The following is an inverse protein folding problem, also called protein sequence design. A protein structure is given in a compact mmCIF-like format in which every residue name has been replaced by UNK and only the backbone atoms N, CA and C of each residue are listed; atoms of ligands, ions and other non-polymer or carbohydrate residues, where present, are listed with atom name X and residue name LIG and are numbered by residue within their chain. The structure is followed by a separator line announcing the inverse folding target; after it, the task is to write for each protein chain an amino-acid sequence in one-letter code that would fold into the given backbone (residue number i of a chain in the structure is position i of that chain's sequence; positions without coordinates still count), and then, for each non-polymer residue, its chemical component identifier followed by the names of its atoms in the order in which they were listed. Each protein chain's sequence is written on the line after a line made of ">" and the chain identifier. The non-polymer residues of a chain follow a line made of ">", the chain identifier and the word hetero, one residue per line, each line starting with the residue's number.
data_IF_784362538600
#
_entry.id   IF_784362538600
#
_cell.length_a   1.000
_cell.length_b   1.000
_cell.length_c   1.000
_cell.angle_alpha   90.00
_cell.angle_beta   90.00
_cell.angle_gamma   90.00
#
_symmetry.space_group_name_H-M   'P 1'
#
loop_
_entity.id
_entity.type
_entity.pdbx_description
1 polymer ?
#
# COMPACT_ATOMS: atom_id res chain seq x y z
N UNK A 1 -9.99 -4.85 4.36
CA UNK A 1 -9.79 -5.11 2.76
C UNK A 1 -8.75 -6.13 2.29
N UNK A 2 -8.13 -7.48 3.19
CA UNK A 2 -7.67 -8.18 2.61
C UNK A 2 -8.09 -9.68 2.47
N UNK A 3 -9.46 -9.93 2.76
CA UNK A 3 -10.37 -10.67 2.06
C UNK A 3 -10.62 -10.50 0.16
N UNK A 4 -11.32 -9.30 0.30
CA UNK A 4 -11.39 -8.84 -1.14
C UNK A 4 -10.44 -8.79 -2.61
N UNK A 5 -9.24 -8.94 -2.19
CA UNK A 5 -8.06 -9.61 -3.13
C UNK A 5 -8.31 -10.89 -3.05
N UNK A 6 -8.69 -11.81 -2.39
CA UNK A 6 -8.68 -13.45 -2.25
C UNK A 6 -9.84 -13.79 -3.39
N UNK A 7 -10.78 -13.30 -2.97
CA UNK A 7 -12.12 -13.41 -3.42
C UNK A 7 -12.33 -12.67 -4.98
N UNK A 8 -11.58 -11.77 -5.44
CA UNK A 8 -11.58 -11.24 -6.94
C UNK A 8 -10.58 -11.79 -7.45
N UNK A 9 -9.65 -12.64 -6.71
CA UNK A 9 -8.66 -13.79 -7.66
C UNK A 9 -9.51 -14.78 -7.53
N UNK A 10 -9.71 -15.41 -6.68
CA UNK A 10 -10.41 -16.57 -6.75
C UNK A 10 -12.22 -17.09 -7.61
N UNK A 11 -13.11 -15.71 -7.49
CA UNK A 11 -13.93 -15.72 -8.00
C UNK A 11 -13.76 -16.04 -10.28
N UNK A 12 -14.76 -16.41 -9.88
CA UNK A 12 -15.04 -16.90 -12.08
C UNK A 12 -14.42 -16.30 -12.43
N UNK A 13 -14.23 -16.39 -13.78
CA UNK A 13 -14.20 -15.09 -15.40
C UNK A 13 -15.61 -14.96 -15.82
N UNK A 14 -16.89 -15.27 -15.24
CA UNK A 14 -18.14 -15.08 -15.50
C UNK A 14 -18.54 -13.67 -14.97
N UNK A 15 -17.93 -13.46 -13.40
CA UNK A 15 -18.59 -12.60 -12.64
C UNK A 15 -17.27 -11.85 -12.72
N UNK A 16 -16.11 -11.97 -13.36
CA UNK A 16 -15.19 -10.53 -13.32
C UNK A 16 -14.17 -10.75 -12.64
N UNK A 17 -13.49 -12.46 -11.84
CA UNK A 17 -12.73 -12.36 -11.01
C UNK A 17 -11.39 -12.98 -12.41
N UNK A 18 -10.52 -13.64 -11.74
CA UNK A 18 -9.22 -13.98 -12.74
C UNK A 18 -9.13 -15.53 -12.75
N UNK A 19 -10.26 -16.03 -11.94
CA UNK A 19 -10.50 -17.49 -12.12
C UNK A 19 -9.33 -18.02 -11.49
N UNK A 20 -8.50 -17.74 -10.39
CA UNK A 20 -7.65 -18.32 -9.73
C UNK A 20 -7.67 -19.81 -9.36
N UNK A 21 -6.95 -20.56 -8.61
CA UNK A 21 -7.08 -21.75 -8.05
C UNK A 21 -7.08 -20.60 -6.71
N UNK A 22 -7.32 -21.49 -5.25
CA UNK A 22 -7.48 -20.98 -4.45
C UNK A 22 -6.30 -20.84 -3.62
N UNK A 23 -5.27 -21.93 -4.18
CA UNK A 23 -3.83 -21.98 -3.94
C UNK A 23 -2.82 -21.16 -4.34
N UNK A 24 -3.49 -20.70 -5.68
CA UNK A 24 -2.48 -19.64 -6.25
C UNK A 24 -2.81 -18.48 -5.71
N UNK A 25 -4.27 -18.43 -5.20
CA UNK A 25 -4.74 -16.83 -4.81
C UNK A 25 -3.49 -16.53 -3.34
N UNK A 26 -4.10 -17.75 -2.64
CA UNK A 26 -3.20 -17.35 -1.13
C UNK A 26 -1.93 -17.24 -1.25
N UNK A 27 -1.17 -18.57 -1.85
CA UNK A 27 0.35 -17.93 -2.01
C UNK A 27 0.85 -16.47 -2.70
N UNK A 28 0.27 -15.70 -2.91
CA UNK A 28 0.12 -14.54 -4.01
C UNK A 28 0.00 -14.08 -3.08
N UNK A 29 -0.74 -13.77 -2.15
CA UNK A 29 -1.30 -12.94 -1.18
C UNK A 29 -0.79 -13.03 0.06
N UNK A 30 -0.12 -14.14 0.09
CA UNK A 30 1.11 -14.06 1.04
C UNK A 30 2.83 -13.52 0.99
N UNK A 31 2.64 -13.48 -0.76
CA UNK A 31 3.86 -12.92 -0.84
C UNK A 31 4.06 -11.38 -0.75
N UNK A 32 2.74 -10.68 -1.47
CA UNK A 32 2.02 -9.42 -1.39
C UNK A 32 2.24 -8.88 0.00
N UNK A 33 1.52 -9.66 1.10
CA UNK A 33 1.32 -9.53 2.50
C UNK A 33 2.94 -9.60 3.47
N UNK A 34 3.83 -10.04 2.88
CA UNK A 34 5.21 -10.28 3.20
C UNK A 34 6.54 -8.71 3.19
N UNK A 35 5.65 -8.76 1.37
CA UNK A 35 6.62 -7.12 0.85
C UNK A 35 5.88 -5.62 1.09
N UNK A 36 4.56 -6.03 2.04
CA UNK A 36 3.72 -4.79 2.16
C UNK A 36 4.70 -4.73 3.99
N UNK A 37 5.21 -5.51 4.49
CA UNK A 37 6.01 -5.26 5.68
C UNK A 37 7.54 -5.24 5.48
N UNK A 38 8.40 -5.30 4.39
CA UNK A 38 9.73 -5.63 4.41
C UNK A 38 9.87 -4.06 3.92
N UNK A 39 9.10 -3.57 2.54
CA UNK A 39 9.34 -2.33 1.85
C UNK A 39 9.21 -1.18 2.47
N UNK A 40 8.30 -1.19 3.71
CA UNK A 40 8.40 0.12 4.77
C UNK A 40 9.94 0.39 5.08
N UNK A 41 11.01 -0.99 5.25
CA UNK A 41 12.07 -0.66 5.92
C UNK A 41 13.17 0.21 4.78
N UNK A 42 13.18 -0.62 3.36
CA UNK A 42 13.87 -0.02 2.41
C UNK A 42 13.38 1.81 2.46
N UNK A 43 11.82 1.99 2.34
CA UNK A 43 11.73 2.77 1.84
C UNK A 43 11.57 3.94 2.90
N UNK A 44 11.93 3.84 4.24
CA UNK A 44 12.06 4.95 5.91
C UNK A 44 13.94 4.77 5.23
N UNK A 45 14.87 3.62 4.87
CA UNK A 45 16.01 4.37 4.79
C UNK A 45 16.00 5.34 3.74
N UNK A 46 15.50 5.03 2.51
CA UNK A 46 15.39 5.92 1.01
C UNK A 46 15.26 7.73 1.73
N UNK A 47 14.35 7.83 2.44
CA UNK A 47 13.58 8.72 2.78
C UNK A 47 14.14 9.42 3.93
N UNK A 48 15.05 8.72 4.92
CA UNK A 48 16.45 9.63 5.74
C UNK A 48 17.19 10.32 5.49
N UNK A 49 18.12 9.44 4.01
CA UNK A 49 19.30 9.74 3.49
C UNK A 49 18.76 10.38 1.62
N UNK A 50 17.88 10.41 1.86
CA UNK A 50 18.13 10.79 -0.40
C UNK A 50 16.81 11.89 -0.73
N UNK A 51 15.18 11.29 0.25
CA UNK A 51 14.71 12.46 -0.70
C UNK A 51 13.79 12.96 0.60
N UNK A 52 13.99 13.09 1.74
CA UNK A 52 13.20 13.10 2.79
C UNK A 52 11.79 12.77 3.69
N UNK A 53 11.37 12.97 4.21
CA UNK A 53 10.28 12.36 4.74
C UNK A 53 8.98 12.97 3.84
N UNK A 54 8.87 14.24 3.69
CA UNK A 54 7.47 15.00 3.46
C UNK A 54 7.52 14.76 1.82
N UNK A 55 8.70 14.47 1.13
CA UNK A 55 8.66 14.04 -0.28
C UNK A 55 8.43 12.44 -0.63
N UNK A 56 9.10 11.78 0.15
CA UNK A 56 8.32 10.22 0.18
C UNK A 56 6.93 9.75 0.57
N UNK A 57 6.04 10.63 1.53
CA UNK A 57 5.02 10.41 1.90
C UNK A 57 4.26 11.16 0.72
N UNK A 58 4.58 12.10 -0.11
CA UNK A 58 3.96 12.50 -1.67
C UNK A 58 3.90 11.31 -2.71
N UNK A 59 5.21 10.95 -2.63
CA UNK A 59 5.52 10.26 -3.68
C UNK A 59 5.34 8.74 -3.81
N UNK A 60 4.81 8.62 -2.63
CA UNK A 60 4.17 7.23 -1.55
C UNK A 60 2.62 7.21 -2.54
N UNK A 61 2.00 8.35 -1.64
CA UNK A 61 0.85 8.53 -1.72
C UNK A 61 0.13 8.54 -3.24
N UNK A 62 0.96 9.49 -4.27
CA UNK A 62 1.09 9.21 -5.70
C UNK A 62 1.01 7.55 -6.24
N UNK A 63 2.30 6.97 -5.72
CA UNK A 63 2.08 5.53 -6.47
C UNK A 63 0.90 5.08 -6.35
N UNK A 64 0.31 4.70 -4.70
CA UNK A 64 -0.84 3.87 -4.42
C UNK A 64 -2.19 4.80 -5.14
N UNK A 65 -1.88 5.90 -5.13
CA UNK A 65 -3.25 6.29 -5.85
C UNK A 65 -3.32 5.75 -7.68
N UNK A 66 -1.92 5.30 -8.16
CA UNK A 66 -1.67 4.64 -9.23
C UNK A 66 -2.01 3.38 -9.24
N UNK A 67 -1.78 2.72 -8.27
CA UNK A 67 -1.74 1.65 -8.00
C UNK A 67 -3.13 1.60 -8.32
N UNK A 68 -4.30 1.86 -7.67
CA UNK A 68 -5.64 1.68 -7.24
C UNK A 68 -6.20 2.14 -8.61
N UNK A 69 -5.69 3.00 -9.61
CA UNK A 69 -6.39 3.12 -10.65
C UNK A 69 -5.79 1.92 -12.02
N UNK A 70 -4.68 1.76 -11.88
CA UNK A 70 -4.34 0.56 -12.52
C UNK A 70 -5.46 -0.78 -12.31
N UNK A 71 -5.50 -0.93 -11.02
CA UNK A 71 -6.46 -1.78 -10.72
C UNK A 71 -8.29 -1.66 -10.98
N UNK A 72 -8.46 -0.36 -10.72
CA UNK A 72 -9.59 -0.20 -11.40
C UNK A 72 -9.95 -0.26 -13.00
N UNK A 73 -9.22 0.31 -13.51
CA UNK A 73 -9.44 0.35 -15.05
C UNK A 73 -9.77 -1.22 -15.72
N UNK A 74 -10.84 -1.25 -16.75
CA UNK A 74 -11.63 -2.21 -17.61
C UNK A 74 -10.28 -3.41 -18.14
N UNK A 75 -10.83 -4.70 -18.16
CA UNK A 75 -9.39 -5.72 -18.80
C UNK A 75 -9.57 -4.81 -20.80
N UNK A 76 -8.30 -4.90 -21.19
CA UNK A 76 -8.15 -3.91 -21.99
C UNK A 76 -8.31 -1.87 -22.37
N UNK A 77 -8.33 -1.74 -21.46
CA UNK A 77 -8.38 -0.53 -20.97
C UNK A 77 -6.60 -0.16 -21.57
N UNK A 78 -6.38 1.16 -22.65
CA UNK A 78 -5.13 1.22 -23.34
C UNK A 78 -4.44 -0.14 -23.91
N UNK A 79 -4.86 -1.21 -24.59
CA UNK A 79 -4.40 -2.18 -24.94
C UNK A 79 -3.42 -3.04 -23.93
N UNK A 80 -3.74 -2.93 -22.44
CA UNK A 80 -2.83 -3.61 -21.95
C UNK A 80 -3.75 -4.70 -21.31
N UNK A 81 -2.95 -5.87 -21.38
CA UNK A 81 -3.65 -7.22 -20.67
C UNK A 81 -4.06 -6.92 -18.91
N UNK A 82 -5.33 -8.03 -18.80
CA UNK A 82 -5.61 -7.61 -17.43
C UNK A 82 -4.47 -8.00 -16.51
N UNK A 83 -3.17 -9.41 -16.62
CA UNK A 83 -2.75 -9.57 -15.83
C UNK A 83 -1.49 -8.73 -15.57
N UNK A 84 -1.14 -8.40 -16.34
CA UNK A 84 -0.10 -6.71 -16.48
C UNK A 84 -0.76 -5.96 -15.45
N UNK A 85 -1.98 -5.16 -15.76
CA UNK A 85 -2.52 -4.03 -15.25
C UNK A 85 -2.37 -4.26 -13.21
N UNK A 86 -2.60 -6.32 -13.27
CA UNK A 86 -2.82 -6.44 -11.91
C UNK A 86 -1.89 -6.14 -11.12
N UNK A 87 -0.83 -7.25 -11.91
CA UNK A 87 0.67 -7.69 -11.05
C UNK A 87 1.27 -5.71 -10.81
N UNK A 88 1.59 -4.94 -11.67
CA UNK A 88 1.81 -3.47 -12.27
C UNK A 88 0.77 -2.58 -10.89
N UNK A 89 -0.14 -2.54 -10.70
CA UNK A 89 -1.43 -2.43 -9.67
C UNK A 89 -1.05 -2.62 -8.03
N UNK A 90 -0.58 -4.02 -7.89
CA UNK A 90 0.15 -4.65 -6.74
C UNK A 90 1.63 -4.01 -6.54
N UNK A 91 2.28 -4.08 -7.78
CA UNK A 91 3.77 -3.63 -7.47
C UNK A 91 3.54 -2.07 -6.75
N UNK A 92 3.13 -0.86 -7.39
CA UNK A 92 2.47 -0.01 -7.60
C UNK A 92 1.99 0.25 -5.94
N UNK A 93 1.26 -0.66 -5.61
CA UNK A 93 0.82 -0.43 -4.33
C UNK A 93 2.12 -0.69 -2.96
N UNK A 94 2.75 -1.59 -3.13
CA UNK A 94 3.68 -2.70 -2.09
C UNK A 94 4.28 -1.28 -2.19
N UNK A 95 5.43 -0.53 -2.74
CA UNK A 95 6.08 0.29 -3.19
C UNK A 95 5.40 1.79 -2.63
N UNK A 96 4.22 2.20 -3.15
CA UNK A 96 3.85 3.55 -2.30
C UNK A 96 3.64 3.37 -1.03
N UNK A 97 3.05 2.06 -0.26
CA UNK A 97 3.02 1.66 1.00
C UNK A 97 4.64 2.23 1.73
N UNK A 98 5.40 1.24 1.11
CA UNK A 98 6.49 1.67 1.28
C UNK A 98 7.30 2.73 1.76
N UNK A 99 6.98 3.82 0.79
CA UNK A 99 7.81 5.07 1.05
C UNK A 99 6.15 5.75 1.99
N UNK A 100 5.18 5.72 2.07
CA UNK A 100 4.18 6.11 2.73
C UNK A 100 4.41 6.11 4.19
N UNK A 101 3.92 4.57 4.39
CA UNK A 101 3.83 4.21 5.70
C UNK A 101 4.76 4.43 7.18
N UNK A 102 5.95 4.73 6.75
CA UNK A 102 6.84 4.59 7.71
C UNK A 102 7.02 6.25 7.93
N UNK A 103 7.26 6.62 6.84
CA UNK A 103 7.74 8.35 6.49
C UNK A 103 6.67 9.27 6.77
N UNK A 104 5.51 9.11 6.76
CA UNK A 104 4.38 9.60 7.56
C UNK A 104 4.15 9.66 8.87
N UNK A 105 4.60 8.43 9.64
CA UNK A 105 4.82 8.12 11.15
C UNK A 105 6.00 8.97 11.49
N UNK A 106 6.95 8.90 11.24
CA UNK A 106 7.86 9.59 11.40
C UNK A 106 7.84 11.66 11.39
N UNK A 107 6.88 11.74 10.50
CA UNK A 107 6.40 13.31 10.18
C UNK A 107 6.02 13.77 11.22
N UNK A 108 4.59 12.89 11.77
CA UNK A 108 3.89 13.07 13.42
C UNK A 108 4.90 13.54 14.45
N UNK A 109 5.92 12.74 14.30
CA UNK A 109 7.14 12.78 15.75
C UNK A 109 7.23 13.91 15.78
N UNK A 110 8.08 14.61 14.29
CA UNK A 110 8.86 15.53 14.17
C UNK A 110 7.81 16.87 14.36
N UNK A 111 6.66 16.41 14.45
CA UNK A 111 6.02 17.91 14.66
C UNK A 111 6.05 18.33 16.39
N UNK A 112 6.79 17.69 17.17
CA UNK A 112 7.09 17.52 18.48
C UNK A 112 8.20 17.27 19.16
N UNK A 113 8.81 18.68 19.66
CA UNK A 113 10.30 18.28 20.66
C UNK A 113 10.19 17.30 21.42
N UNK A 114 11.35 16.87 21.87
CA UNK A 114 11.59 15.84 22.56
C UNK A 114 11.24 16.48 24.02
N UNK A 115 10.66 15.50 24.93
CA UNK A 115 9.95 15.70 25.95
C UNK A 115 8.72 16.67 25.88
N UNK A 116 8.13 16.84 24.94
CA UNK A 116 6.72 16.69 24.84
C UNK A 116 5.79 15.68 25.12
N UNK A 117 4.81 16.29 26.30
CA UNK A 117 3.65 14.92 26.74
C UNK A 117 3.06 15.01 25.16
N UNK A 118 2.68 16.10 24.70
CA UNK A 118 1.55 16.26 23.76
C UNK A 118 1.70 14.83 22.68
N UNK A 119 2.91 14.36 22.27
CA UNK A 119 3.40 13.49 21.33
C UNK A 119 2.85 12.10 21.28
N UNK A 120 2.48 11.66 22.92
CA UNK A 120 1.96 10.24 22.92
C UNK A 120 0.61 10.07 22.75
N UNK A 121 0.01 11.52 23.21
CA UNK A 121 -1.65 11.87 22.76
C UNK A 121 -1.91 11.88 20.94
N UNK A 122 -0.52 12.63 20.40
CA UNK A 122 -0.81 13.37 19.15
C UNK A 122 -0.77 11.56 18.04
N UNK A 123 0.01 10.61 18.60
CA UNK A 123 0.39 9.50 18.30
C UNK A 123 -0.88 8.84 18.39
N UNK A 124 -1.76 9.01 19.67
CA UNK A 124 -2.85 8.14 19.87
C UNK A 124 -4.15 8.66 18.72
N UNK A 125 -4.31 10.02 18.64
CA UNK A 125 -5.07 10.23 17.77
C UNK A 125 -4.90 9.63 16.12
N UNK A 126 -3.71 10.01 16.22
CA UNK A 126 -3.05 9.34 14.66
C UNK A 126 -3.36 7.90 14.20
N UNK A 127 -3.11 7.25 15.67
CA UNK A 127 -3.49 5.54 15.43
C UNK A 127 -4.72 5.36 15.52
N UNK A 128 -5.88 6.31 16.11
CA UNK A 128 -7.47 6.56 16.16
C UNK A 128 -7.84 6.25 14.56
N UNK A 129 -7.01 7.37 14.03
CA UNK A 129 -7.18 7.68 13.03
C UNK A 129 -7.21 6.37 12.06
N UNK A 130 -6.46 5.43 11.99
CA UNK A 130 -5.74 4.64 10.89
C UNK A 130 -7.05 3.65 11.03
N UNK A 131 -7.31 3.37 12.79
CA UNK A 131 -8.02 2.11 12.68
C UNK A 131 -9.84 2.59 12.62
N UNK A 132 -10.23 3.89 12.71
CA UNK A 132 -11.48 4.42 12.00
C UNK A 132 -11.71 4.16 10.61
N UNK A 133 -10.43 4.30 9.53
CA UNK A 133 -11.18 3.85 8.12
C UNK A 133 -10.79 2.18 8.02
N UNK A 134 -10.41 1.53 8.55
CA UNK A 134 -9.89 0.08 8.87
C UNK A 134 -10.91 -0.94 8.27
#
# INVERSE_FOLDING_TARGET
>A
MRAILVLYLTDTTMNGGLGWSTKDALDLYGIYTGLVYVTPMIGGWIADNYLGQRKSVMIGGILMALGQFSLALPPGAFGVDVHTSFYLGLSLLILGNGLFKPNISTMVGDLYEEGDNRRDGAFTIFYMGINLVR
#
